data_IF_930281036314
#
_entry.id   IF_930281036314
#
_cell.length_a   1.000
_cell.length_b   1.000
_cell.length_c   1.000
_cell.angle_alpha   90.00
_cell.angle_beta   90.00
_cell.angle_gamma   90.00
#
_symmetry.space_group_name_H-M   'P 1'
#
loop_
_entity.id
_entity.type
_entity.pdbx_description
1 polymer ?
#
# COMPACT_ATOMS: atom_id res chain seq x y z
N UNK A 1 28.87 7.29 -12.14
CA UNK A 1 28.21 6.80 -11.16
C UNK A 1 27.40 5.49 -11.02
N UNK A 2 27.45 4.30 -10.09
CA UNK A 2 26.68 3.09 -10.10
C UNK A 2 25.81 3.45 -9.12
N UNK A 3 24.48 3.22 -9.75
CA UNK A 3 23.27 2.21 -8.19
C UNK A 3 22.73 1.30 -8.29
N UNK A 4 22.39 0.53 -7.24
CA UNK A 4 21.75 -0.45 -7.15
C UNK A 4 20.55 -0.67 -6.65
N UNK A 5 19.13 -0.88 -7.38
CA UNK A 5 17.61 -0.40 -6.78
C UNK A 5 16.81 -2.09 -6.71
N UNK A 6 16.24 -2.16 -6.15
CA UNK A 6 15.31 -2.92 -5.79
C UNK A 6 14.17 -2.60 -5.90
N UNK A 7 13.54 -3.33 -6.95
CA UNK A 7 12.35 -3.62 -7.44
C UNK A 7 11.75 -5.23 -7.46
N UNK A 8 11.00 -5.76 -5.76
CA UNK A 8 10.53 -7.05 -5.88
C UNK A 8 8.84 -6.99 -6.27
N UNK A 9 8.71 -5.76 -6.51
CA UNK A 9 6.99 -5.97 -6.68
C UNK A 9 6.08 -5.07 -7.64
N UNK A 10 5.01 -4.67 -8.44
CA UNK A 10 4.70 -4.24 -9.45
C UNK A 10 4.31 -2.96 -8.78
N UNK A 11 3.54 -2.81 -8.11
CA UNK A 11 3.60 -1.69 -7.00
C UNK A 11 4.57 -0.58 -6.61
N UNK A 12 5.84 -1.36 -6.43
CA UNK A 12 7.01 -0.63 -6.29
C UNK A 12 7.51 -0.13 -7.61
N UNK A 13 7.36 -0.86 -8.40
CA UNK A 13 7.42 -0.04 -9.99
C UNK A 13 6.74 0.98 -10.15
N UNK A 14 5.54 0.88 -9.63
CA UNK A 14 4.72 1.76 -10.38
C UNK A 14 5.12 3.51 -9.34
N UNK A 15 5.23 3.36 -7.81
CA UNK A 15 5.99 4.04 -7.17
C UNK A 15 7.16 4.55 -7.62
N UNK A 16 8.02 4.00 -8.04
CA UNK A 16 9.49 4.19 -8.37
C UNK A 16 9.56 4.76 -9.89
N UNK A 17 9.28 4.03 -11.00
CA UNK A 17 9.54 4.13 -12.09
C UNK A 17 9.09 4.68 -13.04
N UNK A 18 8.00 5.34 -12.60
CA UNK A 18 7.19 6.17 -13.62
C UNK A 18 6.86 7.77 -13.11
N UNK A 19 7.84 7.99 -12.23
CA UNK A 19 7.77 9.68 -12.13
C UNK A 19 8.87 9.97 -12.06
N UNK A 20 9.57 11.25 -11.81
CA UNK A 20 10.73 12.02 -12.01
C UNK A 20 11.65 11.56 -11.30
N UNK A 21 12.08 10.70 -10.22
CA UNK A 21 12.93 9.98 -9.87
C UNK A 21 13.78 8.93 -10.53
N UNK A 22 12.89 8.46 -11.28
CA UNK A 22 13.72 7.42 -12.40
C UNK A 22 13.86 7.98 -13.71
N UNK A 23 13.61 9.27 -13.79
CA UNK A 23 13.98 10.25 -14.95
C UNK A 23 15.60 10.64 -14.81
N UNK A 24 15.54 11.07 -13.11
CA UNK A 24 16.57 12.00 -12.57
C UNK A 24 17.64 10.79 -12.50
N UNK A 25 17.51 9.48 -11.96
CA UNK A 25 18.00 8.43 -12.02
C UNK A 25 19.31 7.93 -13.11
N UNK A 26 18.28 8.09 -14.46
CA UNK A 26 18.71 7.54 -15.53
C UNK A 26 20.17 9.05 -16.23
N UNK A 27 19.63 10.03 -15.80
CA UNK A 27 20.43 11.44 -15.88
C UNK A 27 21.88 11.60 -15.16
N UNK A 28 21.46 11.15 -13.63
CA UNK A 28 22.53 11.61 -13.20
C UNK A 28 23.96 9.98 -13.23
N UNK A 29 23.17 9.01 -13.01
CA UNK A 29 24.03 7.93 -12.89
C UNK A 29 24.12 7.35 -14.18
N UNK A 30 25.41 7.13 -14.41
CA UNK A 30 26.19 6.29 -15.44
C UNK A 30 25.57 5.17 -15.73
N UNK A 31 25.37 4.26 -14.26
CA UNK A 31 24.64 2.90 -14.62
C UNK A 31 23.44 3.13 -13.52
N UNK A 32 22.53 2.65 -13.98
CA UNK A 32 21.54 1.83 -13.39
C UNK A 32 21.32 0.41 -13.32
N UNK A 33 21.37 0.20 -11.96
CA UNK A 33 21.01 -1.61 -12.32
C UNK A 33 19.45 -1.80 -11.04
N UNK A 34 18.69 -2.09 -12.13
CA UNK A 34 17.31 -2.52 -11.50
C UNK A 34 17.47 -4.11 -11.29
N UNK A 35 17.65 -4.41 -9.87
CA UNK A 35 17.30 -5.57 -9.16
C UNK A 35 15.38 -6.09 -8.86
N UNK A 36 15.30 -7.14 -9.72
CA UNK A 36 14.05 -7.27 -10.20
C UNK A 36 13.49 -8.97 -9.95
N UNK A 37 11.99 -8.71 -9.15
CA UNK A 37 11.47 -10.54 -9.93
C UNK A 37 11.31 -10.59 -11.50
N UNK A 38 10.49 -9.14 -11.80
CA UNK A 38 10.08 -9.21 -13.69
C UNK A 38 11.29 -9.32 -14.32
N UNK A 39 12.78 -9.31 -14.31
CA UNK A 39 13.91 -9.58 -15.06
C UNK A 39 13.08 -10.08 -16.35
N UNK A 40 12.47 -11.35 -16.51
CA UNK A 40 12.47 -11.85 -17.52
C UNK A 40 10.94 -11.65 -18.40
N UNK A 41 10.78 -10.45 -17.38
CA UNK A 41 9.11 -9.72 -18.27
C UNK A 41 9.74 -9.01 -19.38
N UNK A 42 9.34 -9.83 -20.58
CA UNK A 42 9.89 -8.92 -21.69
C UNK A 42 9.04 -7.40 -21.86
N UNK A 43 7.68 -7.04 -21.07
CA UNK A 43 7.26 -5.77 -20.96
C UNK A 43 7.86 -4.63 -19.94
N UNK A 44 8.45 -5.45 -19.18
CA UNK A 44 8.95 -4.38 -17.83
C UNK A 44 10.30 -4.20 -18.48
N UNK A 45 11.27 -5.06 -19.35
CA UNK A 45 12.42 -4.92 -19.93
C UNK A 45 12.13 -3.70 -21.09
N UNK A 46 11.12 -3.37 -21.88
CA UNK A 46 10.69 -2.41 -23.08
C UNK A 46 10.44 -1.57 -22.23
N UNK A 47 9.27 -1.22 -21.23
CA UNK A 47 9.11 -0.44 -20.68
C UNK A 47 10.33 0.55 -19.86
N UNK A 48 10.99 -0.19 -19.15
CA UNK A 48 12.01 0.51 -18.48
C UNK A 48 13.10 0.77 -18.91
N UNK A 49 13.93 -0.28 -19.80
CA UNK A 49 14.97 -0.04 -19.88
C UNK A 49 15.50 0.81 -20.71
N UNK A 50 16.89 1.08 -20.69
CA UNK A 50 17.48 2.27 -21.63
C UNK A 50 18.70 1.87 -21.38
N UNK A 51 19.54 3.19 -22.15
CA UNK A 51 21.22 2.44 -22.38
C UNK A 51 22.07 2.40 -21.36
N UNK A 52 22.00 3.21 -20.14
CA UNK A 52 22.57 3.09 -18.75
C UNK A 52 21.45 2.15 -17.78
N UNK A 53 20.85 1.62 -18.33
CA UNK A 53 19.80 0.85 -17.64
C UNK A 53 20.07 -1.23 -17.46
N UNK A 54 20.42 -1.63 -16.70
CA UNK A 54 20.93 -2.75 -16.36
C UNK A 54 19.99 -3.53 -15.92
N UNK A 55 18.90 -4.15 -16.34
CA UNK A 55 17.92 -4.78 -15.72
C UNK A 55 18.56 -6.50 -15.65
N UNK A 56 18.21 -6.96 -14.18
CA UNK A 56 18.54 -8.33 -13.65
C UNK A 56 17.87 -9.03 -12.68
N UNK A 57 17.76 -10.46 -12.56
CA UNK A 57 17.19 -11.01 -11.69
C UNK A 57 17.73 -10.81 -10.23
N UNK A 58 16.49 -10.42 -9.55
CA UNK A 58 16.46 -10.64 -7.85
C UNK A 58 16.98 -11.86 -7.27
N UNK A 59 17.53 -12.06 -6.48
CA UNK A 59 18.17 -13.21 -6.00
C UNK A 59 17.18 -13.91 -5.52
N UNK A 60 16.60 -15.12 -5.40
CA UNK A 60 15.67 -16.00 -5.05
C UNK A 60 15.70 -16.11 -3.43
N UNK A 61 15.21 -15.67 -2.69
CA UNK A 61 15.03 -15.69 -0.63
C UNK A 61 14.29 -16.88 -0.87
N UNK A 62 14.64 -18.06 -0.57
CA UNK A 62 13.60 -19.32 -0.41
C UNK A 62 13.11 -18.87 1.15
N UNK A 63 12.15 -18.35 1.63
CA UNK A 63 11.64 -18.68 3.08
C UNK A 63 12.05 -19.91 4.00
N UNK A 64 12.94 -19.79 4.00
CA UNK A 64 12.81 -21.14 5.58
C UNK A 64 11.69 -21.28 6.08
N UNK A 65 11.40 -22.63 6.76
CA UNK A 65 10.62 -22.70 7.88
C UNK A 65 11.03 -21.77 9.45
N UNK A 66 12.04 -21.75 9.49
CA UNK A 66 12.53 -20.89 10.59
C UNK A 66 12.25 -19.72 10.13
N UNK A 67 12.66 -18.88 8.93
CA UNK A 67 12.58 -17.59 8.67
C UNK A 67 10.81 -17.32 9.02
N UNK A 68 10.11 -17.87 8.35
CA UNK A 68 8.56 -17.48 8.73
C UNK A 68 8.33 -17.50 10.08
N UNK A 69 8.97 -18.14 10.88
CA UNK A 69 8.28 -18.28 12.40
C UNK A 69 8.80 -16.97 12.85
N UNK A 70 10.49 -16.67 12.59
CA UNK A 70 11.20 -15.52 12.79
C UNK A 70 10.60 -14.34 12.55
N UNK A 71 10.09 -14.29 11.15
CA UNK A 71 9.55 -13.25 10.66
C UNK A 71 8.14 -13.23 11.60
N UNK A 72 7.27 -13.74 12.29
CA UNK A 72 6.04 -13.77 12.68
C UNK A 72 6.28 -13.10 14.11
N UNK A 73 7.48 -13.81 14.81
CA UNK A 73 7.91 -13.37 15.94
C UNK A 73 8.87 -11.24 15.81
N UNK A 74 9.03 -11.19 15.13
CA UNK A 74 9.46 -9.51 14.32
C UNK A 74 8.26 -8.85 14.97
N UNK A 75 7.07 -9.29 14.52
CA UNK A 75 5.94 -8.33 14.56
C UNK A 75 5.81 -8.23 15.91
N UNK A 76 6.00 -8.93 16.76
CA UNK A 76 5.94 -8.62 18.49
C UNK A 76 6.84 -7.76 18.76
N UNK A 77 8.34 -7.59 18.53
CA UNK A 77 9.07 -6.50 18.29
C UNK A 77 8.84 -5.30 18.47
N UNK A 78 7.74 -4.45 17.39
CA UNK A 78 6.97 -3.49 17.46
C UNK A 78 5.38 -3.73 18.74
N UNK A 79 5.52 -3.35 20.06
CA UNK A 79 4.06 -3.45 20.50
C UNK A 79 3.15 -1.75 20.38
N UNK A 80 2.20 -2.07 19.35
CA UNK A 80 1.23 -1.12 19.42
C UNK A 80 0.09 -1.34 19.24
N UNK A 81 -1.09 -0.80 19.12
CA UNK A 81 -2.23 -0.99 19.05
C UNK A 81 -2.77 -2.12 17.77
N UNK A 82 -2.06 -1.76 16.49
CA UNK A 82 -2.04 -2.47 15.48
C UNK A 82 -1.32 -4.23 15.52
N UNK A 83 -0.35 -4.68 16.24
CA UNK A 83 0.45 -5.86 17.28
C UNK A 83 -0.77 -6.03 18.28
N UNK A 84 -1.11 -5.35 18.68
CA UNK A 84 -2.44 -6.24 20.03
C UNK A 84 -3.85 -6.27 19.21
N UNK A 85 -4.19 -5.92 17.96
CA UNK A 85 -5.28 -6.01 17.32
C UNK A 85 -5.11 -6.83 16.52
N UNK A 86 -4.13 -7.46 15.71
CA UNK A 86 -3.82 -8.27 14.85
C UNK A 86 -3.06 -9.96 15.78
N UNK A 87 -3.01 -9.45 17.10
CA UNK A 87 -2.59 -10.35 18.28
C UNK A 87 -3.94 -11.31 18.35
N UNK A 88 -5.01 -9.78 18.61
CA UNK A 88 -6.41 -10.16 19.30
C UNK A 88 -7.03 -11.43 18.10
N UNK A 89 -7.27 -10.75 17.17
CA UNK A 89 -8.03 -10.92 15.95
C UNK A 89 -7.19 -12.73 15.02
N UNK A 90 -6.13 -12.65 15.37
CA UNK A 90 -5.52 -13.62 14.07
C UNK A 90 -5.42 -14.96 15.21
N UNK A 91 -5.00 -14.57 16.40
CA UNK A 91 -4.52 -15.82 17.73
C UNK A 91 -5.65 -15.97 17.48
N UNK A 92 -6.64 -15.30 18.49
CA UNK A 92 -7.85 -15.70 19.34
C UNK A 92 -9.07 -16.08 18.78
N UNK A 93 -9.28 -16.00 17.24
CA UNK A 93 -10.29 -16.12 16.89
C UNK A 93 -10.42 -18.24 16.53
N UNK A 94 -11.55 -18.27 17.09
CA UNK A 94 -11.62 -19.93 17.76
C UNK A 94 -12.74 -20.77 17.57
N UNK A 95 -13.40 -21.75 17.27
CA UNK A 95 -14.46 -22.47 16.44
C UNK A 95 -14.79 -23.03 18.10
N UNK A 96 -14.22 -23.38 18.99
CA UNK A 96 -14.61 -23.48 20.38
C UNK A 96 -14.09 -22.63 21.40
N UNK A 97 -15.01 -22.52 22.31
CA UNK A 97 -14.61 -21.75 23.84
C UNK A 97 -13.16 -22.24 24.04
N UNK A 98 -13.03 -23.92 24.21
CA UNK A 98 -11.54 -24.05 24.81
C UNK A 98 -10.42 -23.41 24.11
N UNK A 99 -10.70 -23.75 22.51
CA UNK A 99 -9.85 -23.37 21.22
C UNK A 99 -9.08 -21.91 21.94
N UNK A 100 -10.12 -20.69 22.01
CA UNK A 100 -10.87 -19.58 22.26
C UNK A 100 -9.53 -19.33 23.90
N UNK A 101 -9.42 -19.91 24.56
CA UNK A 101 -9.17 -19.75 25.84
C UNK A 101 -7.78 -20.54 25.77
N UNK A 102 -7.53 -21.56 24.87
CA UNK A 102 -5.97 -21.96 24.62
C UNK A 102 -5.20 -20.11 23.94
N UNK A 103 -6.04 -20.10 23.03
CA UNK A 103 -5.11 -18.73 22.28
C UNK A 103 -4.95 -17.80 23.05
N UNK A 104 -6.27 -17.48 23.86
CA UNK A 104 -5.93 -16.28 24.44
C UNK A 104 -5.08 -16.34 25.54
N UNK A 105 -4.67 -17.50 25.97
CA UNK A 105 -3.79 -17.49 27.30
C UNK A 105 -1.85 -17.35 26.59
N UNK A 106 -2.25 -18.23 25.39
CA UNK A 106 -1.08 -18.01 24.26
C UNK A 106 -0.83 -16.43 23.91
N UNK A 107 -1.64 -15.53 23.81
CA UNK A 107 -1.54 -14.25 23.46
C UNK A 107 -1.13 -13.48 24.30
N UNK A 108 -1.80 -13.81 25.59
CA UNK A 108 -1.45 -13.05 26.87
C UNK A 108 -0.08 -13.58 27.12
N UNK A 109 0.04 -14.29 27.18
CA UNK A 109 1.59 -15.09 27.49
C UNK A 109 2.99 -14.16 26.53
N UNK A 110 2.34 -14.02 25.26
CA UNK A 110 3.41 -13.58 23.74
C UNK A 110 3.61 -11.82 24.36
N UNK A 111 2.24 -11.47 25.24
CA UNK A 111 1.78 -9.97 25.45
C UNK A 111 2.42 -9.61 26.94
N UNK A 112 2.90 -10.76 27.65
CA UNK A 112 3.71 -10.53 28.88
C UNK A 112 5.34 -9.89 28.43
N UNK A 113 5.59 -11.43 27.53
CA UNK A 113 7.03 -11.30 27.13
C UNK A 113 7.36 -10.24 26.34
N UNK A 114 6.86 -9.86 25.06
CA UNK A 114 7.26 -9.29 24.34
C UNK A 114 6.91 -7.62 24.72
N UNK A 115 5.98 -7.98 25.36
CA UNK A 115 5.38 -6.18 25.79
C UNK A 115 6.60 -5.34 26.53
N UNK A 116 7.87 -5.74 27.36
CA UNK A 116 8.51 -5.19 27.91
C UNK A 116 9.52 -5.13 27.10
N UNK A 117 9.85 -6.48 26.56
CA UNK A 117 10.95 -6.74 25.46
C UNK A 117 11.16 -5.93 23.83
N UNK A 118 9.77 -5.55 23.94
CA UNK A 118 10.03 -4.42 22.52
C UNK A 118 10.42 -3.22 22.91
N UNK A 119 10.61 -3.13 23.80
CA UNK A 119 10.80 -1.67 24.62
C UNK A 119 12.50 -1.58 24.87
N UNK A 120 13.38 -2.44 24.49
CA UNK A 120 14.34 -2.42 25.11
C UNK A 120 15.27 -2.75 23.90
N UNK A 121 15.62 -1.97 23.32
CA UNK A 121 16.43 -1.15 21.64
C UNK A 121 17.76 -2.58 21.74
N UNK A 122 18.42 -2.82 22.63
CA UNK A 122 19.39 -3.81 22.59
C UNK A 122 18.71 -5.42 22.11
N UNK A 123 16.97 -5.95 22.75
CA UNK A 123 16.81 -7.33 22.25
C UNK A 123 16.52 -6.92 20.81
N UNK A 124 15.89 -5.71 20.19
CA UNK A 124 15.30 -5.31 18.81
C UNK A 124 16.87 -5.28 18.17
N UNK A 125 17.93 -4.88 18.44
CA UNK A 125 19.17 -4.77 17.43
C UNK A 125 19.86 -6.31 17.52
N UNK A 126 19.88 -7.25 18.75
CA UNK A 126 20.36 -8.80 18.82
C UNK A 126 19.32 -9.18 17.69
N UNK A 127 18.04 -9.06 18.04
CA UNK A 127 16.92 -9.85 16.77
C UNK A 127 17.59 -9.55 15.47
N UNK A 128 18.23 -8.12 14.49
CA UNK A 128 18.45 -8.14 13.48
C UNK A 128 19.96 -8.87 13.47
N UNK A 129 20.67 -8.80 14.46
CA UNK A 129 22.32 -9.86 13.89
C UNK A 129 21.70 -11.18 13.94
N UNK A 130 20.91 -12.04 14.86
CA UNK A 130 20.26 -13.10 14.72
C UNK A 130 20.03 -13.49 13.22
N UNK A 131 18.88 -12.48 13.07
CA UNK A 131 18.09 -12.84 11.65
C UNK A 131 19.51 -12.59 10.31
N UNK A 132 20.13 -12.03 10.21
CA UNK A 132 21.81 -12.27 9.78
C UNK A 132 22.19 -13.49 9.99
N UNK A 133 22.81 -14.35 10.57
CA UNK A 133 23.46 -14.99 10.82
C UNK A 133 22.69 -16.53 10.60
N UNK A 134 21.32 -16.75 10.80
CA UNK A 134 20.26 -17.42 10.81
C UNK A 134 19.55 -17.48 9.71
N UNK A 135 19.38 -16.78 9.11
CA UNK A 135 18.30 -16.71 8.26
C UNK A 135 18.55 -16.07 6.61
N UNK A 136 19.44 -15.00 6.79
CA UNK A 136 19.37 -14.17 5.73
C UNK A 136 21.41 -14.24 4.89
N UNK A 137 22.46 -15.66 5.67
CA UNK A 137 23.21 -15.18 5.18
C UNK A 137 23.72 -15.78 4.13
N UNK A 138 22.82 -16.62 3.33
CA UNK A 138 22.57 -16.81 1.78
C UNK A 138 22.18 -15.74 0.82
N UNK A 139 21.28 -15.07 0.86
CA UNK A 139 20.62 -13.57 -0.02
C UNK A 139 21.98 -12.86 0.19
N UNK A 140 22.11 -12.41 1.46
CA UNK A 140 23.33 -11.51 1.46
C UNK A 140 24.23 -12.04 1.05
N UNK A 141 25.05 -12.97 0.96
CA UNK A 141 26.40 -13.44 0.00
C UNK A 141 26.32 -13.12 -1.46
N UNK A 142 24.58 -13.42 -2.09
CA UNK A 142 24.39 -13.23 -2.95
C UNK A 142 24.32 -11.63 -3.79
N UNK A 143 23.93 -10.74 -2.81
CA UNK A 143 23.62 -9.36 -2.54
C UNK A 143 25.42 -8.80 -2.72
N UNK A 144 26.28 -9.17 -2.28
CA UNK A 144 27.61 -9.34 -2.01
C UNK A 144 28.66 -8.91 -3.01
N UNK A 145 28.08 -10.47 -3.76
CA UNK A 145 28.63 -10.75 -5.04
C UNK A 145 28.42 -9.87 -6.27
N UNK A 146 26.76 -9.12 -6.21
CA UNK A 146 26.48 -7.76 -7.03
C UNK A 146 27.18 -6.92 -6.86
N UNK A 147 27.39 -6.63 -5.43
CA UNK A 147 28.45 -5.21 -4.90
C UNK A 147 29.76 -5.46 -5.40
N UNK A 148 30.10 -6.72 -5.32
CA UNK A 148 31.47 -6.95 -5.93
C UNK A 148 31.68 -6.44 -7.50
N UNK A 149 30.85 -6.88 -8.23
CA UNK A 149 30.54 -7.23 -9.44
C UNK A 149 30.76 -5.74 -10.41
N UNK A 150 29.51 -4.80 -9.62
CA UNK A 150 28.93 -3.80 -10.38
C UNK A 150 29.83 -2.23 -9.36
N UNK A 151 30.37 -2.61 -8.18
CA UNK A 151 31.22 -2.08 -7.86
C UNK A 151 29.92 -0.09 -7.38
N UNK A 152 29.25 -0.66 -6.79
CA UNK A 152 27.76 0.28 -6.44
C UNK A 152 27.95 1.81 -5.61
N UNK A 153 28.33 2.82 -6.38
CA UNK A 153 28.40 4.01 -5.22
C UNK A 153 27.30 3.81 -4.29
N UNK A 154 25.83 3.58 -4.25
CA UNK A 154 24.71 3.97 -3.77
C UNK A 154 23.87 2.33 -4.13
N UNK A 155 23.42 2.03 -2.53
CA UNK A 155 22.38 0.95 -2.81
C UNK A 155 21.27 2.10 -2.58
N UNK A 156 19.67 1.52 -3.37
CA UNK A 156 18.54 2.30 -2.97
C UNK A 156 17.63 0.90 -2.72
N UNK A 157 16.83 0.95 -1.63
CA UNK A 157 15.88 -0.18 -1.75
C UNK A 157 14.43 0.28 -1.45
N UNK A 158 13.70 0.03 -2.68
CA UNK A 158 12.38 -0.33 -2.64
C UNK A 158 11.61 -0.47 -1.76
N UNK A 159 11.49 -1.75 -1.03
CA UNK A 159 10.59 -1.56 0.04
C UNK A 159 11.46 -2.61 1.25
N UNK A 160 11.83 -1.60 2.43
CA UNK A 160 12.95 -2.42 3.50
C UNK A 160 11.95 -3.24 4.19
N UNK A 161 10.63 -3.47 3.98
CA UNK A 161 10.32 -4.82 4.66
C UNK A 161 10.51 -5.92 4.14
N UNK A 162 11.22 -6.08 2.55
CA UNK A 162 10.87 -6.97 1.64
C UNK A 162 12.35 -7.61 1.38
N UNK A 163 13.50 -6.02 1.16
CA UNK A 163 14.56 -6.63 0.52
C UNK A 163 15.82 -6.14 1.87
N UNK A 164 15.53 -6.84 2.98
CA UNK A 164 16.36 -6.43 3.92
C UNK A 164 17.99 -6.93 3.44
N UNK A 165 17.81 -7.90 2.88
CA UNK A 165 19.39 -8.89 2.49
C UNK A 165 20.16 -8.00 1.63
N UNK A 166 19.52 -7.14 0.84
CA UNK A 166 20.44 -5.88 0.01
C UNK A 166 21.02 -4.99 1.06
N UNK A 167 20.59 -4.75 2.37
CA UNK A 167 20.83 -3.22 3.14
C UNK A 167 22.37 -4.00 3.73
N UNK A 168 21.63 -5.17 4.41
CA UNK A 168 23.14 -5.81 5.16
C UNK A 168 24.06 -6.00 4.30
N UNK A 169 24.13 -6.99 3.05
CA UNK A 169 24.92 -7.09 1.68
C UNK A 169 25.88 -5.24 2.12
N UNK A 170 25.18 -4.63 1.48
CA UNK A 170 26.00 -2.50 1.23
C UNK A 170 26.50 -2.62 2.66
N UNK A 171 25.81 -2.60 4.28
CA UNK A 171 26.61 -2.15 5.36
C UNK A 171 28.07 -3.05 5.55
N UNK A 172 27.37 -4.28 5.21
CA UNK A 172 29.09 -5.30 5.59
C UNK A 172 30.69 -5.08 3.97
N UNK A 173 29.59 -4.33 2.91
CA UNK A 173 30.30 -3.84 2.25
C UNK A 173 30.99 -2.26 2.04
N UNK A 174 30.55 -1.70 3.23
CA UNK A 174 30.69 -0.35 3.48
C UNK A 174 30.06 0.81 2.87
N UNK A 175 29.02 0.14 1.63
CA UNK A 175 28.23 0.80 0.58
C UNK A 175 27.11 1.79 1.27
N UNK A 176 27.27 3.19 1.07
CA UNK A 176 25.75 3.62 1.35
C UNK A 176 24.54 3.21 1.13
N UNK A 177 23.64 3.53 1.76
CA UNK A 177 22.21 2.75 1.73
C UNK A 177 21.00 4.18 1.92
N UNK A 178 20.51 3.69 0.92
CA UNK A 178 19.14 4.72 1.31
C UNK A 178 18.02 3.27 1.07
N UNK A 179 16.62 3.64 2.11
CA UNK A 179 15.52 2.90 1.63
C UNK A 179 14.50 3.75 1.72
N UNK A 180 13.28 2.81 1.15
CA UNK A 180 11.89 3.33 1.37
C UNK A 180 11.05 2.61 2.14
N UNK A 181 9.67 3.48 2.95
CA UNK A 181 8.78 2.30 2.89
C UNK A 181 7.67 2.23 2.09
N UNK A 182 7.60 1.02 1.68
CA UNK A 182 6.21 0.72 0.00
C UNK A 182 5.27 1.70 0.86
N UNK A 183 4.67 1.42 2.12
CA UNK A 183 3.39 2.56 2.42
C UNK A 183 3.08 2.41 3.53
N UNK A 184 2.15 3.34 4.49
CA UNK A 184 1.76 4.40 5.51
C UNK A 184 2.32 3.35 6.86
N UNK A 185 1.34 2.50 6.51
CA UNK A 185 1.44 1.18 7.60
C UNK A 185 2.85 0.33 8.11
N UNK A 186 3.45 0.69 6.81
CA UNK A 186 4.87 -0.40 6.96
C UNK A 186 5.57 -0.44 8.69
N UNK A 187 5.56 1.10 8.95
CA UNK A 187 6.53 1.09 10.19
C UNK A 187 5.93 0.49 11.48
N UNK A 188 4.86 0.39 11.69
CA UNK A 188 3.73 -0.03 12.87
C UNK A 188 3.80 -1.62 12.10
N UNK A 189 3.53 -2.36 11.18
CA UNK A 189 3.00 -3.43 10.89
C UNK A 189 4.15 -4.55 11.45
N UNK A 190 5.58 -4.19 11.30
CA UNK A 190 6.86 -5.23 12.08
C UNK A 190 8.00 -4.34 11.84
N UNK A 191 8.88 -5.20 12.84
CA UNK A 191 10.28 -4.64 13.19
C UNK A 191 11.21 -4.72 11.93
N UNK A 192 11.86 -3.86 11.25
CA UNK A 192 12.96 -3.70 10.37
C UNK A 192 14.09 -4.82 10.45
N UNK A 193 14.11 -5.77 9.66
CA UNK A 193 14.95 -6.74 9.70
C UNK A 193 16.52 -5.71 9.49
N UNK A 194 16.52 -4.59 8.90
CA UNK A 194 17.68 -4.19 8.63
C UNK A 194 17.42 -2.80 8.97
N UNK A 195 18.59 -2.00 8.59
CA UNK A 195 18.58 -0.65 8.60
C UNK A 195 19.57 0.04 7.44
N UNK A 196 18.63 1.12 6.65
CA UNK A 196 19.51 1.98 6.12
C UNK A 196 20.54 2.96 6.73
N UNK A 197 21.52 3.93 6.07
CA UNK A 197 21.88 5.08 6.43
C UNK A 197 21.18 6.17 6.47
N UNK A 198 20.04 5.93 5.71
CA UNK A 198 18.82 7.04 4.74
C UNK A 198 17.51 5.92 4.47
N UNK A 199 17.09 6.73 5.58
CA UNK A 199 15.66 6.15 5.27
C UNK A 199 14.39 7.05 5.17
N UNK A 200 13.77 6.89 3.70
CA UNK A 200 12.70 7.67 3.21
C UNK A 200 11.00 7.47 3.54
N UNK A 201 10.06 8.20 3.68
CA UNK A 201 9.06 7.70 4.53
C UNK A 201 7.96 8.65 3.96
N UNK A 202 6.75 8.54 3.39
CA UNK A 202 5.97 9.45 3.05
C UNK A 202 5.52 11.01 3.71
N UNK A 203 5.30 11.06 5.42
CA UNK A 203 4.97 11.67 5.88
C UNK A 203 5.76 11.81 7.19
N UNK A 204 4.88 12.90 7.58
CA UNK A 204 5.48 13.19 8.84
C UNK A 204 4.94 12.30 10.40
N UNK A 205 3.80 11.56 9.94
CA UNK A 205 2.92 10.50 10.52
C UNK A 205 3.82 9.21 10.61
N UNK A 206 4.77 9.00 9.67
CA UNK A 206 5.36 7.50 9.66
C UNK A 206 6.73 8.12 10.02
N UNK A 207 7.45 9.43 10.01
CA UNK A 207 8.25 9.73 10.59
C UNK A 207 8.26 9.57 11.84
N UNK A 208 7.43 9.99 12.39
CA UNK A 208 7.16 9.69 14.01
C UNK A 208 7.11 8.16 14.30
N UNK A 209 6.41 7.40 13.59
CA UNK A 209 6.41 5.94 13.62
C UNK A 209 7.76 5.63 13.76
N UNK A 210 8.57 5.73 13.02
CA UNK A 210 9.90 4.89 12.44
C UNK A 210 10.65 5.36 13.64
N UNK A 211 10.71 6.85 14.55
CA UNK A 211 12.32 6.98 14.92
C UNK A 211 11.64 6.09 16.78
N UNK A 212 9.39 5.82 16.46
CA UNK A 212 8.65 5.44 17.84
C UNK A 212 9.18 3.87 18.28
N UNK A 213 8.96 3.52 16.81
CA UNK A 213 9.22 1.57 16.56
C UNK A 213 10.19 0.76 16.07
N UNK A 214 11.35 1.73 15.43
CA UNK A 214 12.25 1.18 14.31
C UNK A 214 13.56 1.22 14.50
N UNK A 215 13.84 2.26 15.74
CA UNK A 215 14.96 2.61 16.30
C UNK A 215 15.91 4.24 15.16
N UNK A 216 15.32 4.58 14.54
CA UNK A 216 15.93 5.58 13.51
C UNK A 216 15.88 6.63 14.37
N UNK A 217 16.77 7.50 14.24
CA UNK A 217 17.63 9.32 14.47
C UNK A 217 16.68 10.13 13.60
N UNK A 218 16.30 11.17 13.87
CA UNK A 218 15.66 11.87 13.32
C UNK A 218 16.45 12.43 12.20
N UNK A 219 17.54 12.74 11.98
CA UNK A 219 18.38 13.18 11.58
C UNK A 219 18.72 12.16 10.47
N UNK A 220 18.39 10.41 9.77
CA UNK A 220 18.09 9.69 9.34
C UNK A 220 17.29 9.55 8.57
N UNK A 221 16.00 9.94 8.42
CA UNK A 221 14.51 9.72 8.16
C UNK A 221 14.39 11.35 7.24
N UNK A 222 14.03 11.06 5.90
CA UNK A 222 13.69 12.30 5.15
C UNK A 222 11.86 11.60 4.75
N UNK A 223 11.22 12.94 4.52
CA UNK A 223 9.81 12.81 4.29
C UNK A 223 9.74 13.61 2.88
N UNK A 224 9.59 12.06 1.67
CA UNK A 224 9.10 13.15 0.35
C UNK A 224 8.16 12.73 0.23
N UNK A 225 7.38 12.19 0.45
CA UNK A 225 5.71 11.90 0.00
C UNK A 225 5.53 11.11 -0.35
N UNK A 226 4.68 10.93 -1.41
CA UNK A 226 3.89 10.16 -2.29
C UNK A 226 4.67 9.89 -3.47
N UNK A 227 5.67 9.55 -3.75
CA UNK A 227 6.12 9.22 -5.30
C UNK A 227 4.73 8.70 -6.49
N UNK A 228 3.91 7.95 -6.44
CA UNK A 228 3.01 7.98 -6.76
C UNK A 228 1.90 8.61 -7.23
N UNK A 229 1.83 9.68 -5.97
CA UNK A 229 0.99 10.66 -6.26
C UNK A 229 1.19 11.77 -6.97
N UNK A 230 2.78 11.73 -7.66
CA UNK A 230 2.88 12.89 -8.30
C UNK A 230 2.23 13.00 -9.97
N UNK A 231 1.81 11.65 -9.60
CA UNK A 231 0.60 11.23 -10.85
C UNK A 231 -0.36 12.01 -11.01
N UNK A 232 -1.01 12.02 -10.06
CA UNK A 232 -2.29 12.91 -9.80
C UNK A 232 -2.14 14.38 -9.66
N UNK A 233 -1.04 15.40 -10.26
CA UNK A 233 -0.67 16.37 -9.94
C UNK A 233 -0.81 16.79 -11.50
N UNK A 234 -0.52 15.86 -12.82
CA UNK A 234 -0.05 16.31 -14.02
C UNK A 234 -1.54 16.18 -14.24
N UNK A 235 -2.04 17.22 -14.67
CA UNK A 235 -3.71 17.02 -15.33
C UNK A 235 -3.87 16.55 -16.62
N UNK A 236 -2.65 16.70 -17.25
CA UNK A 236 -2.96 15.98 -18.98
C UNK A 236 -3.40 14.95 -18.98
N UNK A 237 -3.38 14.30 -17.95
CA UNK A 237 -3.48 12.69 -17.76
C UNK A 237 -5.23 12.51 -17.70
N UNK A 238 -5.96 13.50 -17.74
CA UNK A 238 -7.33 13.39 -17.74
C UNK A 238 -8.36 13.39 -19.03
N UNK A 239 -9.25 12.48 -19.14
CA UNK A 239 -9.90 12.15 -20.07
C UNK A 239 -10.83 13.45 -19.75
N UNK A 240 -12.13 13.99 -20.78
CA UNK A 240 -13.11 14.60 -20.47
C UNK A 240 -14.01 13.37 -19.78
N UNK A 241 -15.04 14.39 -19.20
CA UNK A 241 -16.21 13.02 -17.98
C UNK A 241 -16.52 12.20 -19.30
N UNK A 242 -17.26 12.92 -20.24
CA UNK A 242 -17.96 11.85 -21.88
C UNK A 242 -16.90 11.10 -22.54
N UNK A 243 -15.76 11.37 -22.39
CA UNK A 243 -14.98 10.36 -22.95
C UNK A 243 -14.62 9.16 -22.10
N UNK A 244 -14.12 9.40 -20.68
CA UNK A 244 -14.15 8.36 -19.83
C UNK A 244 -15.45 7.61 -19.68
N UNK A 245 -16.60 7.84 -19.79
CA UNK A 245 -17.74 7.45 -19.38
C UNK A 245 -18.38 6.74 -20.07
N UNK A 246 -18.27 7.22 -21.46
CA UNK A 246 -18.28 6.96 -22.94
C UNK A 246 -17.52 5.16 -22.71
N UNK A 247 -15.93 5.27 -23.02
CA UNK A 247 -15.09 4.39 -22.84
C UNK A 247 -15.81 2.77 -21.75
N UNK A 248 -15.87 3.51 -20.80
CA UNK A 248 -16.95 2.19 -19.57
C UNK A 248 -17.78 2.25 -20.17
N UNK A 249 -18.90 2.66 -21.17
CA UNK A 249 -20.40 2.01 -20.80
C UNK A 249 -21.20 2.98 -19.63
N UNK A 250 -20.78 3.71 -19.23
CA UNK A 250 -21.18 4.61 -18.33
C UNK A 250 -21.92 6.03 -18.91
N UNK A 251 -23.24 6.86 -18.61
CA UNK A 251 -23.35 8.16 -18.87
C UNK A 251 -22.88 9.02 -17.58
N UNK A 252 -22.69 9.80 -19.28
CA UNK A 252 -21.77 11.62 -18.41
C UNK A 252 -22.88 11.85 -17.73
N UNK A 253 -24.33 11.69 -17.29
CA UNK A 253 -25.21 12.60 -16.64
C UNK A 253 -25.55 11.89 -15.13
N UNK A 254 -25.34 10.99 -15.35
CA UNK A 254 -25.54 10.48 -13.69
C UNK A 254 -24.09 10.21 -13.28
N UNK A 255 -24.42 10.39 -11.76
CA UNK A 255 -23.50 9.92 -10.47
C UNK A 255 -22.42 8.87 -10.81
N UNK A 256 -21.43 8.98 -10.25
CA UNK A 256 -20.76 7.52 -10.37
C UNK A 256 -19.87 7.21 -8.52
N UNK A 257 -20.49 6.03 -8.59
CA UNK A 257 -20.81 5.60 -7.08
C UNK A 257 -19.86 4.33 -7.38
N UNK A 258 -18.03 4.21 -6.82
CA UNK A 258 -17.08 3.62 -7.26
C UNK A 258 -16.93 2.87 -5.65
N UNK A 259 -16.94 1.70 -5.77
CA UNK A 259 -16.49 0.76 -5.11
C UNK A 259 -14.99 -0.16 -4.97
N UNK A 260 -14.03 0.38 -4.38
CA UNK A 260 -13.03 0.15 -4.24
C UNK A 260 -13.34 -1.65 -3.66
N UNK A 261 -12.73 -2.43 -4.36
CA UNK A 261 -12.38 -3.77 -3.72
C UNK A 261 -11.63 -4.05 -2.94
N UNK A 262 -11.44 -4.74 -1.08
CA UNK A 262 -10.22 -5.26 -0.40
C UNK A 262 -9.76 -6.51 -0.69
N UNK A 263 -10.22 -6.80 -2.19
CA UNK A 263 -10.11 -8.45 -2.24
C UNK A 263 -10.61 -9.56 -1.80
N UNK A 264 -9.68 -10.65 -1.70
CA UNK A 264 -10.32 -11.93 -0.89
C UNK A 264 -9.98 -11.66 0.61
N UNK A 265 -9.73 -10.13 1.35
CA UNK A 265 -9.46 -10.23 2.76
C UNK A 265 -10.83 -9.35 3.17
N UNK A 266 -11.97 -9.54 1.85
CA UNK A 266 -13.17 -8.54 1.91
C UNK A 266 -14.27 -9.13 1.14
N UNK A 267 -14.40 -10.74 0.97
CA UNK A 267 -15.58 -11.45 0.78
C UNK A 267 -16.75 -10.58 0.51
N UNK A 268 -17.26 -9.73 1.50
CA UNK A 268 -18.41 -9.01 1.90
C UNK A 268 -18.70 -7.76 0.87
N UNK A 269 -17.80 -7.37 -0.01
CA UNK A 269 -17.43 -6.78 -0.74
C UNK A 269 -18.75 -6.59 -1.68
N UNK A 270 -18.87 -7.68 -1.96
CA UNK A 270 -19.90 -8.01 -3.31
C UNK A 270 -21.35 -7.75 -2.29
N UNK A 271 -21.69 -8.40 -1.48
CA UNK A 271 -22.71 -7.82 -0.54
C UNK A 271 -22.84 -6.25 -0.90
N UNK A 272 -22.02 -5.69 -0.35
CA UNK A 272 -21.84 -4.06 -0.26
C UNK A 272 -21.85 -3.99 -1.97
N UNK A 273 -21.78 -3.93 -2.99
CA UNK A 273 -22.14 -4.07 -4.27
C UNK A 273 -23.79 -3.96 -4.71
N UNK A 274 -24.24 -5.31 -4.43
CA UNK A 274 -25.08 -5.79 -3.95
C UNK A 274 -26.49 -5.12 -3.76
N UNK A 275 -26.42 -4.10 -2.43
CA UNK A 275 -26.54 -3.19 -1.53
C UNK A 275 -27.23 -1.90 -2.55
N UNK A 276 -25.31 -1.46 -2.90
CA UNK A 276 -25.49 -0.05 -3.85
C UNK A 276 -26.34 -0.14 -4.53
N UNK A 277 -26.45 -1.59 -5.75
CA UNK A 277 -27.51 -1.57 -7.33
C UNK A 277 -28.87 -1.46 -6.31
N UNK A 278 -28.96 -2.35 -5.47
CA UNK A 278 -30.62 -2.19 -4.73
C UNK A 278 -31.11 -0.40 -4.31
N UNK A 279 -29.99 0.27 -4.02
CA UNK A 279 -30.37 1.86 -3.74
C UNK A 279 -30.21 2.40 -4.75
N UNK A 280 -29.67 2.25 -6.04
CA UNK A 280 -29.47 2.34 -7.23
C UNK A 280 -31.17 2.62 -7.77
N UNK A 281 -31.08 0.89 -8.13
CA UNK A 281 -32.57 0.52 -8.73
C UNK A 281 -33.85 0.86 -8.26
N UNK A 282 -33.79 0.61 -7.21
CA UNK A 282 -35.09 1.16 -6.16
C UNK A 282 -34.86 2.90 -6.05
N UNK A 283 -34.12 3.93 -6.93
CA UNK A 283 -34.26 5.23 -6.77
C UNK A 283 -34.48 5.77 -5.19
N UNK A 284 -33.88 4.90 -4.07
CA UNK A 284 -33.28 5.13 -3.16
C UNK A 284 -32.55 6.65 -2.67
N UNK A 285 -31.95 7.08 -3.51
CA UNK A 285 -30.76 8.15 -3.92
C UNK A 285 -31.74 8.91 -4.13
N UNK A 286 -31.08 10.53 -3.68
CA UNK A 286 -31.42 11.88 -4.20
C UNK A 286 -31.29 12.12 -5.96
N UNK A 287 -30.20 11.49 -6.18
CA UNK A 287 -29.70 11.91 -7.76
C UNK A 287 -29.38 10.19 -8.45
N UNK A 288 -29.78 10.50 -9.72
CA UNK A 288 -29.80 9.41 -10.83
C UNK A 288 -28.04 8.77 -10.56
N UNK A 289 -28.11 7.63 -10.05
CA UNK A 289 -26.74 7.31 -9.73
C UNK A 289 -26.44 5.35 -10.72
N UNK A 290 -25.26 5.79 -10.93
CA UNK A 290 -24.59 4.39 -11.39
C UNK A 290 -23.25 3.70 -10.70
N UNK A 291 -22.72 2.30 -10.83
CA UNK A 291 -21.89 2.22 -9.93
C UNK A 291 -20.84 1.66 -10.93
N UNK A 292 -19.06 1.94 -10.56
CA UNK A 292 -18.53 1.84 -10.89
C UNK A 292 -17.73 0.47 -9.75
N UNK A 293 -17.23 -0.67 -10.02
CA UNK A 293 -17.08 -1.80 -8.92
C UNK A 293 -15.48 -1.62 -9.74
N UNK A 294 -14.47 -1.55 -8.76
CA UNK A 294 -13.11 -1.68 -9.00
C UNK A 294 -12.92 -2.96 -8.12
N UNK A 295 -12.15 -4.19 -8.85
CA UNK A 295 -11.87 -5.52 -8.55
C UNK A 295 -10.53 -4.85 -7.43
N UNK A 296 -9.62 -5.74 -6.85
CA UNK A 296 -8.63 -5.39 -6.36
C UNK A 296 -7.27 -6.69 -7.04
N UNK A 297 -6.98 -5.95 -7.98
CA UNK A 297 -5.57 -6.21 -9.41
C UNK A 297 -4.77 -6.88 -8.58
N UNK A 298 -4.61 -7.28 -6.79
CA UNK A 298 -3.32 -7.44 -6.85
C UNK A 298 -3.69 -9.08 -6.36
N UNK A 299 -4.94 -9.42 -6.28
CA UNK A 299 -5.67 -10.50 -5.88
C UNK A 299 -6.28 -11.11 -7.41
N UNK A 300 -5.45 -12.47 -8.19
CA UNK A 300 -6.10 -12.60 -9.09
C UNK A 300 -7.87 -13.35 -9.12
N UNK A 301 -8.41 -12.65 -10.14
CA UNK A 301 -9.65 -13.35 -10.59
C UNK A 301 -10.45 -12.44 -8.45
N UNK A 302 -10.23 -11.22 -8.66
CA UNK A 302 -11.09 -10.80 -7.63
C UNK A 302 -12.43 -10.46 -8.56
N UNK A 303 -12.58 -9.87 -9.57
CA UNK A 303 -13.66 -9.32 -10.17
C UNK A 303 -14.90 -10.42 -10.35
N UNK A 304 -14.41 -11.96 -10.41
CA UNK A 304 -15.62 -12.88 -10.29
C UNK A 304 -16.55 -12.81 -8.96
N UNK A 305 -15.99 -12.01 -8.01
CA UNK A 305 -16.79 -12.02 -7.24
C UNK A 305 -18.41 -11.41 -7.04
N UNK A 306 -18.05 -10.40 -8.17
CA UNK A 306 -19.11 -9.73 -8.43
C UNK A 306 -19.94 -10.52 -9.48
N UNK A 307 -20.04 -11.00 -9.64
CA UNK A 307 -20.80 -12.00 -11.25
C UNK A 307 -22.00 -12.00 -11.10
N UNK A 308 -22.64 -11.64 -9.56
CA UNK A 308 -24.31 -11.67 -9.35
C UNK A 308 -24.88 -9.91 -10.67
N UNK A 309 -23.57 -8.79 -10.04
CA UNK A 309 -23.65 -7.63 -10.85
C UNK A 309 -23.10 -7.92 -12.30
N UNK A 310 -22.63 -8.87 -13.35
CA UNK A 310 -22.36 -8.73 -14.52
C UNK A 310 -23.30 -8.41 -14.86
N UNK A 311 -23.26 -7.47 -16.05
CA UNK A 311 -24.20 -6.95 -17.04
C UNK A 311 -25.50 -6.74 -16.72
N UNK A 312 -25.89 -6.35 -15.31
CA UNK A 312 -26.62 -5.56 -14.80
C UNK A 312 -26.61 -3.88 -15.54
N UNK A 313 -27.91 -2.89 -15.27
CA UNK A 313 -27.82 -1.63 -15.98
C UNK A 313 -27.53 -0.49 -15.54
N UNK A 314 -26.05 0.04 -15.71
CA UNK A 314 -25.58 0.86 -14.63
C UNK A 314 -24.86 0.74 -13.66
N UNK A 315 -24.23 -0.71 -14.22
CA UNK A 315 -22.92 -1.27 -13.52
C UNK A 315 -22.02 -1.53 -14.18
N UNK A 316 -20.62 -0.82 -13.93
CA UNK A 316 -19.51 -1.38 -14.76
C UNK A 316 -18.40 -1.76 -13.47
N UNK A 317 -18.20 -3.19 -14.11
CA UNK A 317 -16.57 -3.93 -13.32
C UNK A 317 -16.01 -3.50 -14.36
N UNK A 318 -14.61 -2.68 -13.50
CA UNK A 318 -13.37 -2.40 -14.33
C UNK A 318 -12.85 -4.08 -14.43
N UNK A 319 -12.53 -3.97 -15.91
CA UNK A 319 -11.32 -5.11 -16.37
C UNK A 319 -10.23 -4.54 -17.03
N UNK A 320 -9.36 -3.26 -16.62
CA UNK A 320 -8.82 -3.06 -16.98
C UNK A 320 -7.29 -3.53 -16.57
N UNK A 321 -6.60 -4.33 -16.38
CA UNK A 321 -5.85 -4.96 -16.07
C UNK A 321 -5.03 -5.67 -16.59
N UNK A 322 -3.94 -5.68 -16.55
CA UNK A 322 -2.60 -6.09 -17.52
C UNK A 322 -1.67 -7.16 -16.43
N UNK A 323 -2.06 -7.99 -15.68
CA UNK A 323 -1.33 -8.00 -14.22
C UNK A 323 -0.10 -8.91 -14.77
N UNK A 324 0.98 -8.46 -14.18
CA UNK A 324 2.42 -9.07 -14.41
C UNK A 324 3.01 -10.55 -13.63
N UNK A 325 3.10 -11.18 -14.72
CA UNK A 325 3.41 -12.44 -14.29
C UNK A 325 5.29 -12.11 -13.62
N UNK A 326 5.65 -11.17 -13.57
CA UNK A 326 7.31 -10.95 -13.03
C UNK A 326 7.22 -10.71 -11.73
N UNK A 327 6.08 -10.12 -11.29
CA UNK A 327 5.99 -9.66 -9.55
C UNK A 327 5.09 -10.77 -8.85
N UNK A 328 5.79 -10.59 -8.15
CA UNK A 328 5.06 -11.41 -6.56
C UNK A 328 3.40 -11.14 -6.30
N UNK A 329 3.49 -9.53 -6.50
CA UNK A 329 2.37 -9.42 -6.05
C UNK A 329 1.17 -9.03 -7.65
N UNK A 330 1.75 -9.61 -9.05
CA UNK A 330 0.70 -9.80 -9.98
C UNK A 330 0.82 -8.35 -10.50
N UNK A 331 1.46 -7.14 -9.84
CA UNK A 331 0.41 -6.03 -10.26
C UNK A 331 0.90 -5.26 -11.72
N UNK A 332 -0.44 -4.67 -12.05
CA UNK A 332 -0.42 -4.17 -13.22
C UNK A 332 0.61 -2.53 -13.24
N UNK A 333 1.66 -2.56 -13.42
CA UNK A 333 2.44 -1.45 -13.38
C UNK A 333 2.29 -0.34 -14.79
N UNK A 334 1.60 -0.95 -15.90
CA UNK A 334 1.38 -0.24 -16.71
C UNK A 334 1.10 1.51 -16.86
N UNK A 335 1.26 2.17 -17.33
CA UNK A 335 1.02 3.68 -17.49
C UNK A 335 -0.67 3.68 -18.35
N UNK A 336 -0.78 2.49 -18.52
CA UNK A 336 -2.09 2.72 -19.27
C UNK A 336 -3.62 2.53 -18.02
N UNK A 337 -2.85 1.13 -16.90
CA UNK A 337 -3.24 1.46 -15.64
C UNK A 337 -3.36 2.30 -14.72
N UNK A 338 -2.44 3.33 -15.12
CA UNK A 338 -2.26 4.06 -13.82
C UNK A 338 -3.30 5.28 -14.25
N UNK A 339 -2.95 5.78 -15.87
CA UNK A 339 -3.83 6.60 -16.37
C UNK A 339 -5.56 5.97 -16.57
N UNK A 340 -6.16 4.75 -16.09
CA UNK A 340 -7.18 4.57 -16.09
C UNK A 340 -7.70 4.08 -14.43
N UNK A 341 -7.02 4.21 -13.61
CA UNK A 341 -6.82 4.64 -12.20
C UNK A 341 -7.12 6.01 -11.77
N UNK A 342 -6.30 6.53 -12.18
CA UNK A 342 -6.59 8.19 -11.46
C UNK A 342 -7.96 8.69 -11.86
N UNK A 343 -8.16 8.47 -13.97
CA UNK A 343 -9.48 8.48 -14.43
C UNK A 343 -10.73 8.38 -13.34
N UNK A 344 -10.66 6.98 -12.64
CA UNK A 344 -11.87 6.15 -12.06
C UNK A 344 -11.77 6.95 -10.81
N UNK A 345 -10.55 7.30 -10.11
CA UNK A 345 -11.09 8.03 -8.70
C UNK A 345 -11.48 9.70 -9.25
N UNK A 346 -10.78 10.39 -9.97
CA UNK A 346 -11.32 11.54 -10.86
C UNK A 346 -12.54 11.76 -10.75
N UNK A 347 -13.47 10.81 -11.78
CA UNK A 347 -14.50 11.34 -12.28
C UNK A 347 -15.92 10.37 -11.69
N UNK A 348 -15.23 9.81 -10.17
CA UNK A 348 -16.24 9.44 -9.09
C UNK A 348 -16.59 10.58 -8.43
N UNK A 349 -18.10 10.45 -8.36
CA UNK A 349 -18.36 11.49 -7.38
C UNK A 349 -18.81 11.37 -6.09
N UNK A 350 -18.56 9.55 -5.52
CA UNK A 350 -18.10 9.27 -4.06
C UNK A 350 -17.34 7.83 -4.39
N UNK A 351 -16.27 8.09 -3.32
CA UNK A 351 -15.26 6.91 -3.49
C UNK A 351 -15.73 6.22 -2.37
N UNK A 352 -15.86 4.49 -1.77
CA UNK A 352 -16.28 4.08 -1.00
C UNK A 352 -15.19 2.56 -0.89
N UNK A 353 -15.03 2.38 0.06
CA UNK A 353 -13.60 1.20 0.15
C UNK A 353 -14.19 0.43 1.72
N UNK A 354 -13.32 -0.53 2.01
CA UNK A 354 -13.52 -1.03 3.51
C UNK A 354 -11.96 -1.20 3.73
N UNK A 355 -11.89 -0.54 4.54
CA UNK A 355 -10.19 -0.42 4.97
C UNK A 355 -9.38 -0.65 4.25
N UNK A 356 -8.94 0.42 3.15
CA UNK A 356 -8.41 0.38 2.07
C UNK A 356 -7.49 1.67 2.02
N UNK A 357 -5.95 1.91 1.40
CA UNK A 357 -5.71 3.31 0.97
C UNK A 357 -6.34 4.03 0.30
N UNK A 358 -7.27 3.55 -1.29
CA UNK A 358 -7.97 3.99 -1.85
C UNK A 358 -8.34 5.31 -1.08
N UNK A 359 -8.88 5.61 0.27
CA UNK A 359 -9.05 6.83 0.70
C UNK A 359 -8.40 7.89 0.73
N UNK A 360 -6.60 7.68 0.44
CA UNK A 360 -5.52 8.22 0.59
C UNK A 360 -6.06 8.81 -0.91
N UNK A 361 -6.21 8.12 -1.91
CA UNK A 361 -6.05 8.26 -3.35
C UNK A 361 -7.28 8.91 -3.44
N UNK A 362 -8.79 9.12 -3.15
CA UNK A 362 -9.53 10.12 -2.79
C UNK A 362 -9.41 11.26 -2.45
N UNK A 363 -8.69 11.25 -1.05
CA UNK A 363 -8.32 12.30 -0.36
C UNK A 363 -7.80 13.41 -1.42
N UNK A 364 -6.47 13.01 -2.19
CA UNK A 364 -5.50 13.56 -3.01
C UNK A 364 -6.20 13.76 -3.92
N UNK A 365 -7.09 13.67 -4.35
CA UNK A 365 -8.29 13.87 -5.26
C UNK A 365 -9.11 14.98 -5.35
N UNK A 366 -9.25 14.99 -4.20
CA UNK A 366 -10.40 15.90 -3.54
C UNK A 366 -12.30 15.47 -3.94
N UNK A 367 -12.07 13.78 -3.51
CA UNK A 367 -13.33 13.22 -4.14
C UNK A 367 -13.48 12.44 -2.68
N UNK A 368 -15.11 13.04 -2.41
CA UNK A 368 -16.10 12.21 -0.96
C UNK A 368 -15.56 11.17 -0.80
N UNK A 369 -14.98 10.63 0.20
CA UNK A 369 -15.07 9.14 0.46
C UNK A 369 -16.08 8.52 2.04
N UNK A 370 -16.74 7.04 1.97
CA UNK A 370 -17.29 6.44 2.42
C UNK A 370 -16.67 5.21 3.20
N UNK A 371 -16.20 5.32 4.31
CA UNK A 371 -15.40 3.82 4.41
C UNK A 371 -16.50 3.10 5.05
N UNK A 372 -16.54 1.45 4.36
CA UNK A 372 -17.62 0.69 4.75
C UNK A 372 -16.90 -0.05 6.04
N UNK A 373 -17.90 -0.04 7.17
CA UNK A 373 -17.75 -0.74 8.20
C UNK A 373 -18.54 -1.54 8.51
N UNK A 374 -19.05 -2.46 7.39
CA UNK A 374 -20.26 -3.49 8.04
C UNK A 374 -20.13 -4.88 6.86
N UNK A 375 -20.60 -6.31 7.02
CA UNK A 375 -20.23 -7.28 6.02
C UNK A 375 -21.22 -7.58 5.56
N UNK A 376 -21.86 -6.60 4.70
CA UNK A 376 -23.38 -6.63 3.58
C UNK A 376 -24.57 -6.95 4.28
N UNK A 377 -25.08 -8.37 3.90
CA UNK A 377 -26.20 -8.59 4.87
C UNK A 377 -26.55 -9.20 5.59
N UNK A 378 -24.96 -10.13 6.51
CA UNK A 378 -24.53 -10.44 7.47
C UNK A 378 -24.15 -9.86 8.48
N UNK A 379 -24.97 -9.65 10.24
CA UNK A 379 -24.02 -9.34 11.14
C UNK A 379 -23.29 -10.27 11.64
N UNK A 380 -22.24 -10.07 10.85
CA UNK A 380 -20.62 -10.84 12.19
C UNK A 380 -20.53 -10.41 13.39
N UNK A 381 -19.84 -11.24 13.97
CA UNK A 381 -19.80 -10.36 15.50
C UNK A 381 -18.04 -10.17 15.06
N UNK A 382 -17.54 -9.21 15.59
CA UNK A 382 -16.44 -8.45 15.16
C UNK A 382 -15.17 -8.99 14.88
N UNK A 383 -14.68 -10.01 15.54
CA UNK A 383 -13.74 -10.78 15.10
C UNK A 383 -13.36 -11.23 13.81
N UNK A 384 -14.83 -11.54 13.00
CA UNK A 384 -15.40 -12.01 11.45
C UNK A 384 -15.45 -10.83 10.82
N UNK A 385 -15.79 -9.61 11.29
CA UNK A 385 -16.49 -8.40 10.77
C UNK A 385 -14.94 -8.13 9.82
N UNK A 386 -15.31 -7.05 8.88
CA UNK A 386 -14.74 -6.16 8.17
C UNK A 386 -14.06 -5.20 8.90
N UNK A 387 -15.01 -4.59 9.88
CA UNK A 387 -14.78 -3.89 10.66
C UNK A 387 -13.49 -3.75 11.50
N UNK A 388 -13.11 -4.92 11.75
CA UNK A 388 -12.21 -5.01 12.53
C UNK A 388 -10.31 -4.37 11.99
N UNK A 389 -11.06 -4.36 10.59
CA UNK A 389 -9.39 -3.64 9.71
C UNK A 389 -9.65 -2.02 10.39
N UNK A 390 -10.24 -1.31 10.93
CA UNK A 390 -9.97 -0.12 11.30
C UNK A 390 -9.68 -0.27 12.45
N UNK A 391 -10.10 -1.16 13.38
CA UNK A 391 -9.25 -0.88 14.76
C UNK A 391 -7.43 -1.20 14.72
N UNK A 392 -7.00 -0.04 13.95
CA UNK A 392 -5.17 -0.27 14.04
C UNK A 392 -4.96 1.27 14.05
N UNK A 393 -3.66 1.29 14.32
CA UNK A 393 -2.69 2.86 14.52
C UNK A 393 -3.05 3.91 13.92
N UNK A 394 -3.13 2.91 12.56
CA UNK A 394 -3.02 4.13 10.93
C UNK A 394 -4.56 4.86 10.82
N UNK A 395 -5.22 4.09 10.76
CA UNK A 395 -6.83 4.43 11.22
C UNK A 395 -7.52 4.69 12.04
N UNK A 396 -6.97 4.87 13.47
CA UNK A 396 -7.43 5.39 14.52
C UNK A 396 -6.92 6.53 14.09
N UNK A 397 -5.53 7.24 13.36
CA UNK A 397 -4.94 8.69 13.37
C UNK A 397 -5.64 9.10 12.35
N UNK A 398 -5.99 8.42 11.29
CA UNK A 398 -7.12 8.66 10.23
C UNK A 398 -8.58 8.74 10.52
N UNK A 399 -8.81 8.59 11.36
CA UNK A 399 -10.64 8.83 11.57
C UNK A 399 -10.50 10.17 12.52
N UNK A 400 -9.26 10.59 12.68
CA UNK A 400 -9.37 12.03 13.84
C UNK A 400 -9.81 13.13 12.74
N UNK A 401 -9.59 12.93 11.74
CA UNK A 401 -9.28 14.05 10.47
C UNK A 401 -10.81 13.85 9.90
N UNK A 402 -11.60 13.18 10.47
CA UNK A 402 -13.43 13.26 9.54
C UNK A 402 -13.35 13.74 8.05
N UNK A 403 -12.16 12.92 8.07
CA UNK A 403 -11.96 12.96 5.68
C UNK A 403 -12.66 12.37 5.33
N UNK A 404 -13.37 10.86 5.68
CA UNK A 404 -14.54 9.99 5.20
C UNK A 404 -15.66 10.03 6.20
N UNK A 405 -17.07 9.63 5.11
CA UNK A 405 -17.99 9.24 6.09
C UNK A 405 -17.45 7.95 6.81
N UNK A 406 -18.34 7.45 7.70
CA UNK A 406 -18.88 5.85 8.22
C UNK A 406 -19.79 5.36 7.98
N UNK A 407 -19.97 4.29 6.97
CA UNK A 407 -21.32 3.48 7.66
C UNK A 407 -20.76 1.81 8.02
N UNK A 408 -22.00 2.18 9.22
CA UNK A 408 -21.57 0.39 9.65
C UNK A 408 -23.12 -0.34 9.58
N UNK A 409 -23.82 0.66 8.80
CA UNK A 409 -24.38 -0.16 8.05
C UNK A 409 -25.13 -0.17 6.41
N UNK A 410 -26.59 -0.86 5.91
CA UNK A 410 -26.85 -0.44 4.59
C UNK A 410 -27.37 0.80 4.49
N UNK A 411 -28.42 1.66 5.92
CA UNK A 411 -29.48 2.50 5.97
C UNK A 411 -28.13 4.13 6.06
N UNK A 412 -26.85 3.83 6.88
CA UNK A 412 -26.04 4.60 7.20
C UNK A 412 -24.85 4.39 5.90
N UNK A 413 -25.03 3.83 5.11
CA UNK A 413 -24.56 3.59 3.42
C UNK A 413 -25.10 4.47 2.67
N UNK A 414 -26.59 4.82 2.84
CA UNK A 414 -27.16 5.81 1.81
C UNK A 414 -27.56 6.66 2.47
N UNK A 415 -27.69 6.94 3.63
CA UNK A 415 -27.75 7.97 4.54
C UNK A 415 -26.52 9.13 4.03
N UNK A 416 -25.13 8.52 3.94
CA UNK A 416 -23.96 8.93 3.90
C UNK A 416 -23.91 9.44 2.07
N UNK A 417 -23.98 8.46 1.26
CA UNK A 417 -24.45 8.79 0.23
C UNK A 417 -25.04 9.92 -0.32
N UNK A 418 -26.11 10.00 0.21
CA UNK A 418 -27.14 10.90 0.31
C UNK A 418 -26.87 12.07 0.65
N UNK A 419 -26.11 12.49 1.90
CA UNK A 419 -25.15 13.34 2.40
C UNK A 419 -24.06 14.47 1.37
N UNK A 420 -23.25 13.20 0.61
CA UNK A 420 -22.48 13.35 -0.18
C UNK A 420 -23.00 14.04 -1.51
N UNK A 421 -24.04 13.57 -2.12
CA UNK A 421 -24.52 14.13 -2.85
C UNK A 421 -24.53 15.39 -2.88
N UNK A 422 -25.91 15.79 -1.98
CA UNK A 422 -26.04 17.39 -1.82
C UNK A 422 -24.77 18.15 -1.60
N UNK A 423 -23.93 17.56 -0.88
CA UNK A 423 -22.81 18.49 -0.48
C UNK A 423 -21.54 17.69 -0.96
N UNK A 424 -21.33 17.78 -2.05
CA UNK A 424 -20.06 17.30 -2.46
C UNK A 424 -18.66 17.80 -1.89
N UNK A 425 -18.61 18.81 -1.75
CA UNK A 425 -17.06 19.58 -0.93
C UNK A 425 -17.27 19.28 0.62
N UNK A 426 -18.53 18.67 1.21
CA UNK A 426 -18.39 18.48 2.69
C UNK A 426 -17.36 18.21 3.22
N UNK A 427 -15.91 17.48 2.51
CA UNK A 427 -14.84 16.54 3.74
C UNK A 427 -13.86 17.19 2.20
N UNK A 428 -14.10 18.37 1.85
CA UNK A 428 -13.11 18.62 1.39
C UNK A 428 -11.72 19.35 2.21
N UNK A 429 -12.32 20.15 2.91
CA UNK A 429 -11.22 21.08 3.84
C UNK A 429 -10.41 19.84 5.01
N UNK A 430 -11.44 18.27 5.60
CA UNK A 430 -10.49 17.81 6.38
C UNK A 430 -9.91 16.45 5.45
N UNK A 431 -10.00 16.10 4.24
CA UNK A 431 -9.28 15.83 3.03
C UNK A 431 -7.74 16.30 3.02
N UNK A 432 -7.64 17.99 2.92
CA UNK A 432 -6.54 18.67 2.55
C UNK A 432 -5.61 17.99 3.93
N UNK A 433 -6.07 18.53 5.00
CA UNK A 433 -5.78 17.98 6.15
C UNK A 433 -5.16 16.37 6.68
N UNK A 434 -6.31 15.68 6.23
CA UNK A 434 -5.70 14.23 6.39
C UNK A 434 -4.13 14.38 4.87
N UNK A 435 -4.09 15.06 3.97
CA UNK A 435 -3.25 14.62 3.29
C UNK A 435 -2.16 15.48 3.49
N UNK A 436 -1.97 16.14 4.13
CA UNK A 436 -0.98 17.23 5.07
C UNK A 436 -0.47 16.41 5.70
N UNK A 437 -0.60 15.44 6.36
CA UNK A 437 -0.65 14.34 7.56
C UNK A 437 0.15 13.52 6.90
N UNK A 438 -0.34 12.60 5.83
CA UNK A 438 -0.45 11.05 5.37
C UNK A 438 0.22 11.34 4.38
N UNK A 439 0.30 12.41 3.46
CA UNK A 439 0.95 12.28 1.80
C UNK A 439 1.84 13.23 1.91
N UNK A 440 2.30 14.36 2.28
CA UNK A 440 3.11 15.53 2.47
C UNK A 440 4.01 15.40 1.24
N UNK A 441 3.94 16.13 -0.03
CA UNK A 441 2.84 17.37 -0.43
C UNK A 441 2.02 16.60 -1.89
N UNK A 442 0.97 16.98 -2.15
CA UNK A 442 0.44 16.98 -3.21
C UNK A 442 1.30 18.09 -4.40
N UNK A 443 1.85 18.14 -4.82
CA UNK A 443 3.12 19.46 -5.35
C UNK A 443 3.64 18.60 -6.70
N UNK A 444 3.27 17.16 -6.97
CA UNK A 444 3.87 16.54 -8.42
C UNK A 444 5.61 16.41 -8.03
N UNK A 445 6.41 16.73 -6.68
CA UNK A 445 7.91 16.91 -6.75
C UNK A 445 7.85 15.38 -5.57
N UNK A 446 7.44 14.53 -5.22
CA UNK A 446 7.58 13.34 -4.34
C UNK A 446 8.63 12.77 -5.29
N UNK A 447 8.22 12.66 -6.44
CA UNK A 447 9.95 12.04 -7.13
C UNK A 447 11.26 12.59 -7.03
N UNK A 448 11.18 14.07 -7.60
CA UNK A 448 12.35 14.91 -7.33
C UNK A 448 12.58 14.97 -5.99
N UNK A 449 12.35 14.93 -4.78
CA UNK A 449 12.62 15.28 -3.78
C UNK A 449 13.01 13.81 -3.22
N UNK A 450 12.18 12.86 -3.89
CA UNK A 450 13.46 11.20 -3.48
C UNK A 450 14.49 10.77 -4.11
N UNK A 451 14.60 11.74 -5.36
CA UNK A 451 16.05 11.95 -5.82
C UNK A 451 17.14 12.51 -5.09
N UNK A 452 17.00 14.08 -4.61
CA UNK A 452 17.54 14.57 -3.68
C UNK A 452 18.16 14.09 -2.69
N UNK A 453 17.22 12.86 -2.14
CA UNK A 453 17.54 12.51 -0.30
C UNK A 453 19.01 11.46 -0.73
N UNK A 454 19.44 11.26 -2.25
CA UNK A 454 20.41 10.48 -2.73
C UNK A 454 21.87 11.18 -2.40
N UNK A 455 21.83 12.64 -2.44
CA UNK A 455 22.52 12.99 -1.56
C UNK A 455 23.92 13.28 -3.13
N UNK A 456 23.76 12.80 -4.31
CA UNK A 456 24.41 12.81 -5.42
C UNK A 456 25.62 14.50 -5.94
N UNK A 457 26.16 14.04 -5.82
CA UNK A 457 27.39 15.31 -5.85
C UNK A 457 26.79 15.58 -7.29
N UNK A 458 26.21 16.86 -7.79
CA UNK A 458 26.33 17.43 -9.14
C UNK A 458 27.26 17.80 -9.60
#
# INVERSE_FOLDING_TARGET
MTILITISRGAIARNLLQNEFYDLLKRHFDKVVLITTAAKDERFQKEFGADNVEIIPMPDEAESFFDSIISRLNKFLIFNESTVGRGLYWYVVAPSRAVWLVKYLKFTFIKLLFQPLSKVTLVRRASRQFDYYFLQRNPVRQYEALIEKYQPNLVFVGSILEESALLKAARRKKIRSVAMCKTWDNPSKCYFRARADRLVVWSSFMKKQVMQLQDYQEHKITVVGVPQFDYYYDRSRLESRENFCRRLGLDPDKKILCLGSEGKVMPSDAAIAEILYDLVRSRALHEECQILIRPHFGYKNDEQKFISLHNKPGVVIDSHNQPSQGFRDHWDYSKEHMDNFLNIVYHSDIMMSTASTLSLDAAALARPSILVMFDGYEKKPFHASGARWYVCDYFNEFMRYHAALVADNADALKESINKLLREPKLLEHNQLRLCERFCYRLDGCSGKRLFETLEVKQ
#
